data_IF_316099588336
#
_entry.id   IF_316099588336
#
_cell.length_a   1.000
_cell.length_b   1.000
_cell.length_c   1.000
_cell.angle_alpha   90.00
_cell.angle_beta   90.00
_cell.angle_gamma   90.00
#
_symmetry.space_group_name_H-M   'P 1'
#
loop_
_entity.id
_entity.type
_entity.pdbx_description
1 polymer ?
#
# COMPACT_ATOMS: atom_id res chain seq x y z
N UNK A 1 10.77 0.17 29.35
CA UNK A 1 12.01 -0.67 28.50
C UNK A 1 11.11 -0.57 26.95
N UNK A 2 10.36 -1.57 27.19
CA UNK A 2 9.24 -1.91 25.79
C UNK A 2 8.75 -0.50 25.17
N UNK A 3 8.40 0.44 25.43
CA UNK A 3 7.78 1.94 25.02
C UNK A 3 8.84 2.66 24.39
N UNK A 4 10.19 3.08 25.32
CA UNK A 4 11.14 3.41 24.50
C UNK A 4 12.03 2.60 23.58
N UNK A 5 11.98 1.34 23.46
CA UNK A 5 12.55 0.65 22.38
C UNK A 5 11.11 0.63 21.22
N UNK A 6 10.23 0.76 21.49
CA UNK A 6 8.92 1.37 20.09
C UNK A 6 9.22 2.37 20.17
N UNK A 7 9.11 3.53 20.35
CA UNK A 7 9.44 5.04 20.27
C UNK A 7 10.66 5.28 19.23
N UNK A 8 12.05 4.38 19.80
CA UNK A 8 12.99 4.41 19.29
C UNK A 8 13.28 3.77 17.31
N UNK A 9 11.84 2.72 17.70
CA UNK A 9 12.05 2.08 16.60
C UNK A 9 11.29 2.65 15.39
N UNK A 10 10.07 3.22 15.56
CA UNK A 10 8.96 4.21 15.20
C UNK A 10 10.00 5.30 14.60
N UNK A 11 11.02 5.57 15.27
CA UNK A 11 11.66 7.27 15.07
C UNK A 11 12.71 6.56 14.00
N UNK A 12 13.08 5.51 13.79
CA UNK A 12 14.26 4.71 13.14
C UNK A 12 13.49 4.36 11.72
N UNK A 13 12.24 4.13 11.64
CA UNK A 13 11.10 3.95 10.37
C UNK A 13 10.69 5.15 9.93
N UNK A 14 10.42 5.71 10.60
CA UNK A 14 10.13 7.53 10.23
C UNK A 14 11.20 8.16 9.55
N UNK A 15 12.76 8.10 9.58
CA UNK A 15 14.05 8.35 9.04
C UNK A 15 14.25 7.95 7.98
N UNK A 16 13.52 6.44 7.86
CA UNK A 16 14.03 5.45 6.47
C UNK A 16 13.58 6.37 4.99
N UNK A 17 11.89 7.02 5.24
CA UNK A 17 11.44 7.83 4.44
C UNK A 17 10.94 9.39 5.01
N UNK A 18 11.56 9.81 5.32
CA UNK A 18 10.34 10.99 5.80
C UNK A 18 9.16 11.24 5.02
N UNK A 19 8.11 11.34 5.16
CA UNK A 19 7.31 12.36 3.74
C UNK A 19 7.49 13.93 3.40
N UNK A 20 7.93 14.15 2.23
CA UNK A 20 7.79 15.54 2.15
C UNK A 20 7.11 16.94 3.18
N UNK A 21 7.69 17.80 3.41
CA UNK A 21 6.33 18.57 4.41
C UNK A 21 5.59 18.97 3.67
N UNK A 22 5.96 19.33 2.27
CA UNK A 22 5.14 19.90 0.98
C UNK A 22 5.07 18.86 -0.07
N UNK A 23 4.02 17.65 -0.16
CA UNK A 23 4.50 16.67 -1.15
C UNK A 23 2.89 17.35 -1.98
N UNK A 24 3.58 17.12 -3.08
CA UNK A 24 2.51 17.45 -4.28
C UNK A 24 1.46 16.43 -4.27
N UNK A 25 -0.16 17.06 -4.97
CA UNK A 25 -0.89 16.22 -4.65
C UNK A 25 -1.16 15.21 -5.79
N UNK A 26 -1.92 13.78 -5.67
CA UNK A 26 -1.70 12.88 -7.33
C UNK A 26 -2.15 13.64 -8.35
N UNK A 27 -1.98 13.46 -9.17
CA UNK A 27 -2.51 14.21 -10.48
C UNK A 27 -3.77 13.78 -10.97
N UNK A 28 -4.11 12.41 -10.40
CA UNK A 28 -5.48 12.05 -10.57
C UNK A 28 -6.34 10.84 -9.62
N UNK A 29 -7.14 11.17 -9.74
CA UNK A 29 -8.20 9.74 -9.04
C UNK A 29 -7.62 8.28 -8.77
N UNK A 30 -7.05 7.64 -8.04
CA UNK A 30 -6.39 6.35 -8.31
C UNK A 30 -7.22 5.54 -7.91
N UNK A 31 -8.56 5.23 -7.25
CA UNK A 31 -9.52 4.65 -6.49
C UNK A 31 -10.06 3.92 -8.72
N UNK A 32 -9.94 3.02 -8.05
CA UNK A 32 -10.64 1.66 -9.41
C UNK A 32 -9.89 0.45 -9.53
N UNK A 33 -10.10 -0.10 -10.35
CA UNK A 33 -9.79 -1.69 -10.54
C UNK A 33 -8.50 -1.88 -10.97
N UNK A 34 -7.94 -2.46 -11.15
CA UNK A 34 -6.44 -2.92 -11.68
C UNK A 34 -6.49 -4.37 -11.26
N UNK A 35 -5.27 -4.71 -12.50
CA UNK A 35 -5.56 -6.36 -13.10
C UNK A 35 -3.94 -6.41 -13.17
N UNK A 36 -3.40 -7.80 -12.49
CA UNK A 36 -2.09 -8.05 -13.13
C UNK A 36 -2.23 -9.69 -13.04
N UNK A 37 -1.74 -10.24 -13.72
CA UNK A 37 -1.80 -11.60 -14.55
C UNK A 37 -1.32 -13.15 -13.27
N UNK A 38 -0.38 -12.69 -12.66
CA UNK A 38 0.11 -13.57 -11.86
C UNK A 38 -0.80 -13.12 -10.11
N UNK A 39 -1.37 -11.66 -10.05
CA UNK A 39 -2.08 -11.12 -8.48
C UNK A 39 -2.95 -11.09 -8.79
N UNK A 40 -3.96 -11.28 -9.97
CA UNK A 40 -4.93 -11.17 -10.02
C UNK A 40 -5.80 -9.42 -9.90
N UNK A 41 -7.03 -9.57 -9.91
CA UNK A 41 -7.91 -8.23 -9.60
C UNK A 41 -7.87 -7.49 -8.25
N UNK A 42 -7.06 -6.12 -8.07
CA UNK A 42 -7.88 -5.42 -6.93
C UNK A 42 -8.43 -4.18 -7.39
N UNK A 43 -9.62 -4.00 -6.40
CA UNK A 43 -10.04 -2.71 -6.04
C UNK A 43 -9.17 -1.56 -5.24
N UNK A 44 -8.60 -0.61 -5.31
CA UNK A 44 -8.30 0.30 -4.36
C UNK A 44 -9.15 1.03 -4.78
N UNK A 45 -9.54 1.14 -2.97
CA UNK A 45 -10.64 2.20 -2.26
C UNK A 45 -9.59 3.78 -1.40
N UNK A 46 -10.64 4.95 -1.65
CA UNK A 46 -9.54 5.76 -0.84
C UNK A 46 -10.32 5.89 0.62
N UNK A 47 -9.57 5.64 1.27
CA UNK A 47 -9.64 5.64 3.03
C UNK A 47 -10.51 7.27 3.05
N UNK A 48 -11.17 7.22 3.99
CA UNK A 48 -11.84 8.34 4.42
C UNK A 48 -13.09 9.23 3.27
N UNK A 49 -12.81 8.67 2.10
CA UNK A 49 -13.66 9.36 0.92
C UNK A 49 -15.17 8.96 1.22
N UNK A 50 -16.06 10.11 0.97
CA UNK A 50 -17.68 10.23 1.59
C UNK A 50 -17.93 10.05 -0.52
N UNK A 51 -17.28 9.84 -1.07
CA UNK A 51 -17.67 9.29 -2.44
C UNK A 51 -16.90 8.45 -3.04
N UNK A 52 -17.44 7.45 -3.32
CA UNK A 52 -16.63 6.08 -4.28
C UNK A 52 -17.90 6.07 -5.35
N UNK A 53 -17.13 5.72 -6.64
CA UNK A 53 -17.61 4.95 -7.70
C UNK A 53 -18.55 3.01 -7.77
N UNK A 54 -17.73 3.29 -6.57
CA UNK A 54 -17.35 1.76 -6.58
C UNK A 54 -18.10 1.25 -5.25
N UNK A 55 -19.39 0.43 -5.02
CA UNK A 55 -20.05 0.28 -3.85
C UNK A 55 -19.16 -0.98 -2.66
N UNK A 56 -18.56 -1.30 -3.30
CA UNK A 56 -17.51 -2.23 -2.46
C UNK A 56 -16.42 -1.73 -1.46
N UNK A 57 -16.57 0.00 -2.09
CA UNK A 57 -15.44 0.33 -0.97
C UNK A 57 -15.90 1.21 0.05
N UNK A 58 -17.61 1.19 0.14
CA UNK A 58 -18.08 1.86 1.31
C UNK A 58 -17.85 0.89 2.48
N UNK A 59 -18.29 -0.38 1.81
CA UNK A 59 -17.72 -1.70 2.95
C UNK A 59 -16.49 -1.75 3.46
N UNK A 60 -15.58 -1.90 2.10
CA UNK A 60 -13.70 -2.04 2.70
C UNK A 60 -13.63 -0.69 3.88
N UNK A 61 -13.81 0.58 3.39
CA UNK A 61 -13.28 2.02 4.08
C UNK A 61 -14.21 1.95 5.29
N UNK A 62 -15.26 1.48 5.66
CA UNK A 62 -15.69 0.90 6.92
C UNK A 62 -15.20 -0.02 8.00
N UNK A 63 -14.93 -1.23 6.87
CA UNK A 63 -13.97 -2.25 7.88
C UNK A 63 -12.99 -1.96 8.37
N UNK A 64 -12.17 -0.86 7.44
CA UNK A 64 -10.45 -0.68 7.61
C UNK A 64 -10.28 -0.55 9.06
N UNK A 65 -11.01 0.26 10.06
CA UNK A 65 -10.25 1.12 11.47
C UNK A 65 -10.58 -0.13 12.27
N UNK A 66 -11.25 -1.39 12.01
CA UNK A 66 -11.87 -2.19 13.05
C UNK A 66 -11.07 -3.45 12.85
N UNK A 67 -10.51 -3.92 10.89
CA UNK A 67 -9.53 -4.92 10.89
C UNK A 67 -8.23 -4.91 10.57
N UNK A 68 -8.07 -3.22 10.28
CA UNK A 68 -6.42 -3.04 10.04
C UNK A 68 -6.04 -1.75 11.47
N UNK A 69 -6.42 -2.09 12.48
CA UNK A 69 -6.32 -1.30 13.79
C UNK A 69 -4.28 -0.80 13.90
N UNK A 70 -4.59 0.91 14.30
CA UNK A 70 -3.60 1.38 13.88
C UNK A 70 -2.47 1.48 12.70
N UNK A 71 -2.90 0.90 11.87
CA UNK A 71 -2.04 0.32 10.52
C UNK A 71 -2.64 1.75 9.03
N UNK A 72 -3.51 2.42 9.73
CA UNK A 72 -4.09 3.59 8.33
C UNK A 72 -3.51 4.83 9.16
N UNK A 73 -2.96 5.91 8.63
CA UNK A 73 -2.73 7.06 9.18
C UNK A 73 -3.73 8.21 8.24
N UNK A 74 -4.51 8.82 9.79
CA UNK A 74 -6.26 9.44 9.07
C UNK A 74 -5.23 10.85 8.29
N UNK A 75 -4.33 11.21 8.48
CA UNK A 75 -3.73 12.22 8.25
C UNK A 75 -3.04 12.25 6.43
N UNK A 76 -3.26 11.38 6.02
CA UNK A 76 -2.38 10.55 4.95
C UNK A 76 -3.18 10.33 4.31
N UNK A 77 -3.95 10.54 3.05
CA UNK A 77 -4.61 10.46 1.49
C UNK A 77 -4.71 8.75 1.62
N UNK A 78 -4.77 7.55 1.81
CA UNK A 78 -4.52 6.33 1.80
C UNK A 78 -5.54 5.54 0.76
N UNK A 79 -5.08 4.17 -0.34
CA UNK A 79 -5.69 3.83 -1.03
C UNK A 79 -5.24 2.39 -0.38
N UNK A 80 -6.48 1.15 0.06
CA UNK A 80 -6.66 0.29 0.68
C UNK A 80 -7.33 -0.43 -0.34
N UNK A 81 -6.81 -1.39 -0.38
CA UNK A 81 -7.54 -3.41 -1.34
C UNK A 81 -7.33 -4.15 -0.39
N UNK A 82 -8.86 -4.92 -0.26
CA UNK A 82 -8.64 -6.45 -0.25
C UNK A 82 -7.41 -7.40 -1.12
N UNK A 83 -6.70 -8.14 -0.63
CA UNK A 83 -5.41 -8.72 -1.47
C UNK A 83 -5.53 -9.91 -1.03
N UNK A 84 -6.59 -10.62 -0.98
CA UNK A 84 -6.22 -12.24 -0.34
C UNK A 84 -5.65 -12.81 -0.76
N UNK A 85 -4.27 -13.12 -0.50
CA UNK A 85 -2.92 -13.95 -0.47
C UNK A 85 -2.47 -14.68 0.97
N UNK A 86 -1.41 -15.51 0.36
CA UNK A 86 -1.40 -16.62 1.53
C UNK A 86 -0.58 -15.72 2.34
N UNK A 87 0.05 -14.66 1.70
CA UNK A 87 1.41 -14.05 2.49
C UNK A 87 0.69 -12.45 2.55
N UNK A 88 -1.06 -11.85 2.44
CA UNK A 88 -1.25 -10.88 2.72
C UNK A 88 -2.61 -10.73 2.97
N UNK A 89 -3.52 -10.16 3.47
CA UNK A 89 -4.89 -9.85 3.46
C UNK A 89 -5.21 -8.25 2.97
N UNK A 90 -4.03 -7.48 3.07
CA UNK A 90 -4.56 -6.18 2.66
C UNK A 90 -3.14 -5.68 1.59
N UNK A 91 -3.36 -5.00 0.94
CA UNK A 91 -2.39 -3.74 0.45
C UNK A 91 -2.95 -2.39 0.76
N UNK A 92 -1.92 -1.71 0.99
CA UNK A 92 -2.38 -0.22 2.24
C UNK A 92 -1.17 0.44 1.18
N UNK A 93 -1.50 1.79 0.48
CA UNK A 93 -1.00 2.34 -0.32
C UNK A 93 -0.71 4.14 0.53
N UNK A 94 -0.37 4.43 0.67
CA UNK A 94 -0.21 5.88 1.63
C UNK A 94 0.51 6.63 0.90
N UNK A 95 -0.26 8.11 0.47
CA UNK A 95 0.41 8.78 -0.63
C UNK A 95 1.98 9.82 0.04
N UNK A 96 2.53 9.50 -0.97
CA UNK A 96 3.85 9.80 -0.14
C UNK A 96 4.16 11.45 -0.98
N UNK A 97 4.20 11.21 -2.15
CA UNK A 97 4.60 12.64 -3.05
C UNK A 97 3.87 12.39 -4.71
N UNK A 98 2.95 13.13 -5.40
CA UNK A 98 2.72 13.26 -6.40
C UNK A 98 1.74 11.50 -6.61
N UNK A 99 2.62 10.62 -7.43
CA UNK A 99 2.00 9.66 -8.06
C UNK A 99 2.76 8.51 -7.37
N UNK A 100 3.41 9.27 -6.48
CA UNK A 100 4.09 8.31 -5.47
C UNK A 100 3.77 7.75 -4.35
N UNK A 101 3.38 6.70 -3.85
CA UNK A 101 2.95 5.90 -2.63
C UNK A 101 3.89 4.69 -2.11
N UNK A 102 4.19 5.08 -0.45
CA UNK A 102 4.59 4.35 0.40
C UNK A 102 3.17 3.25 0.54
N UNK A 103 3.82 1.47 -0.12
CA UNK A 103 3.13 0.36 -0.03
C UNK A 103 3.47 -0.61 1.22
N UNK A 104 2.47 -1.20 1.22
CA UNK A 104 2.73 -1.97 2.47
C UNK A 104 1.60 -2.99 2.36
N UNK A 105 2.00 -4.07 2.44
CA UNK A 105 1.10 -5.53 2.36
C UNK A 105 0.79 -5.66 3.74
N UNK A 106 -0.21 -6.35 4.29
CA UNK A 106 -0.96 -6.43 5.45
C UNK A 106 -1.20 -7.49 5.19
N UNK A 107 -1.15 -8.42 6.81
CA UNK A 107 -1.95 -9.88 7.30
C UNK A 107 -2.74 -9.09 8.54
N UNK A 108 -4.07 -9.57 8.90
CA UNK A 108 -4.49 -8.94 9.68
C UNK A 108 -5.46 -10.19 10.11
N UNK A 109 -5.18 -10.40 11.19
CA UNK A 109 -6.09 -12.05 11.86
C UNK A 109 -6.79 -11.95 12.84
N UNK A 110 -7.82 -12.76 13.21
CA UNK A 110 -8.83 -12.27 14.70
C UNK A 110 -7.89 -12.74 15.85
N UNK A 111 -7.80 -11.71 16.75
CA UNK A 111 -7.25 -11.99 18.04
C UNK A 111 -8.15 -11.90 19.00
N UNK A 112 -8.24 -12.48 19.87
CA UNK A 112 -8.58 -12.39 21.16
C UNK A 112 -7.67 -11.69 22.39
N UNK A 113 -6.62 -11.44 21.68
CA UNK A 113 -5.36 -11.07 23.00
C UNK A 113 -5.18 -9.92 22.63
N UNK A 114 -5.76 -9.07 21.72
CA UNK A 114 -6.24 -7.61 21.67
C UNK A 114 -7.31 -7.09 21.57
N UNK A 115 -7.92 -5.74 22.58
CA UNK A 115 -8.55 -5.21 22.88
C UNK A 115 -9.34 -5.00 21.43
N UNK A 116 -9.45 -4.80 20.56
CA UNK A 116 -9.75 -4.40 18.69
C UNK A 116 -10.44 -5.64 18.28
N UNK A 117 -9.87 -6.94 18.62
CA UNK A 117 -10.15 -7.94 18.15
C UNK A 117 -9.27 -8.69 17.09
N UNK A 118 -8.52 -8.07 16.72
CA UNK A 118 -7.55 -8.07 15.49
C UNK A 118 -6.25 -7.70 15.37
N UNK A 119 -5.31 -8.33 15.55
CA UNK A 119 -3.81 -8.20 15.37
C UNK A 119 -3.84 -7.88 14.00
N UNK A 120 -2.52 -7.02 13.37
CA UNK A 120 -1.99 -6.84 12.34
C UNK A 120 -0.44 -6.91 12.18
N UNK A 121 -0.06 -7.60 11.10
CA UNK A 121 1.32 -7.65 10.60
C UNK A 121 1.84 -7.00 9.72
N UNK A 122 2.28 -5.69 9.41
CA UNK A 122 3.11 -5.79 7.79
C UNK A 122 3.96 -6.70 7.56
N UNK A 123 3.89 -7.05 6.12
CA UNK A 123 5.05 -7.87 6.05
C UNK A 123 6.36 -7.30 5.20
N UNK A 124 7.09 -7.79 5.32
CA UNK A 124 8.17 -7.08 4.83
C UNK A 124 8.94 -5.88 5.48
N UNK A 125 8.56 -5.23 6.82
CA UNK A 125 8.71 -4.14 7.75
C UNK A 125 10.34 -3.41 7.35
N UNK A 126 10.86 -4.35 6.84
CA UNK A 126 12.51 -3.48 6.49
C UNK A 126 12.54 -3.27 5.08
N UNK A 127 11.82 -3.29 4.09
CA UNK A 127 11.75 -3.09 2.67
C UNK A 127 11.55 -1.77 2.64
N UNK A 128 11.63 -0.94 1.53
CA UNK A 128 10.89 0.58 0.97
C UNK A 128 10.14 0.26 0.01
N UNK A 129 9.18 -0.45 0.19
CA UNK A 129 7.96 -0.96 -0.81
C UNK A 129 7.19 0.55 -1.22
N UNK A 130 7.34 1.11 -2.53
CA UNK A 130 6.57 1.84 -3.27
C UNK A 130 5.40 0.89 -4.50
N UNK A 131 4.56 2.31 -4.86
CA UNK A 131 3.54 2.25 -5.60
C UNK A 131 3.82 3.41 -6.43
N UNK A 132 3.98 3.43 -7.85
CA UNK A 132 4.20 5.06 -8.77
C UNK A 132 2.91 4.64 -9.71
N UNK A 133 2.24 5.46 -9.85
CA UNK A 133 0.91 5.61 -10.59
C UNK A 133 1.34 5.99 -11.92
N UNK A 134 0.75 6.12 -13.56
CA UNK A 134 0.96 6.68 -14.48
C UNK A 134 -0.17 7.01 -15.32
N UNK A 135 -0.49 8.04 -16.07
CA UNK A 135 -1.47 7.92 -16.50
C UNK A 135 -0.98 8.21 -18.37
N UNK A 136 -0.88 7.17 -18.97
CA UNK A 136 -0.28 7.23 -20.22
C UNK A 136 -1.22 6.68 -21.32
N UNK A 137 -1.00 7.11 -22.88
CA UNK A 137 -2.04 6.87 -23.63
C UNK A 137 -2.18 5.01 -24.26
N UNK A 138 -1.25 4.90 -23.92
CA UNK A 138 -1.04 3.12 -24.09
C UNK A 138 -1.58 2.26 -22.84
N UNK A 139 -1.19 2.95 -21.60
CA UNK A 139 -0.88 2.36 -20.38
C UNK A 139 -1.12 3.16 -19.24
N UNK A 140 -2.30 2.76 -18.79
CA UNK A 140 -2.55 3.40 -17.54
C UNK A 140 -2.76 2.10 -16.25
N UNK A 141 -2.06 2.56 -15.30
CA UNK A 141 -1.88 1.42 -14.19
C UNK A 141 -0.65 2.12 -12.96
N UNK A 142 -0.55 1.11 -12.17
CA UNK A 142 0.63 1.14 -11.14
C UNK A 142 1.66 0.60 -11.14
N UNK A 143 3.01 0.81 -11.09
CA UNK A 143 4.15 -0.43 -10.43
C UNK A 143 4.56 -0.33 -9.22
N UNK A 144 4.86 -1.87 -8.42
CA UNK A 144 5.18 -1.75 -7.22
C UNK A 144 6.79 -2.15 -7.59
N UNK A 145 7.46 -1.86 -6.53
CA UNK A 145 8.95 -1.77 -6.40
C UNK A 145 9.53 -2.18 -4.86
N UNK A 146 10.14 -2.43 -4.86
CA UNK A 146 11.23 -2.81 -3.32
C UNK A 146 11.32 -3.63 -2.42
N UNK A 147 10.89 -5.11 -3.06
CA UNK A 147 10.98 -6.63 -2.93
C UNK A 147 9.62 -7.21 -2.51
N UNK A 148 8.82 -6.89 -3.32
CA UNK A 148 7.50 -7.30 -2.95
C UNK A 148 7.12 -8.66 -3.67
N UNK A 149 7.68 -8.88 -4.26
CA UNK A 149 7.76 -10.53 -5.15
C UNK A 149 8.92 -11.11 -4.56
N UNK A 150 9.75 -11.04 -3.67
CA UNK A 150 10.89 -11.99 -2.97
C UNK A 150 12.09 -12.26 -3.84
N UNK A 151 12.20 -11.74 -5.17
CA UNK A 151 13.32 -12.58 -5.47
C UNK A 151 14.34 -12.66 -4.74
N UNK A 152 14.95 -12.47 -3.66
CA UNK A 152 15.80 -12.41 -2.93
C UNK A 152 17.39 -12.15 -3.21
N UNK A 153 18.31 -12.10 -2.60
CA UNK A 153 19.74 -11.64 -2.97
C UNK A 153 20.64 -11.72 -4.18
N UNK A 154 20.95 -10.92 -4.59
CA UNK A 154 21.60 -10.89 -5.79
C UNK A 154 20.93 -11.47 -7.11
N UNK A 155 19.39 -11.08 -7.39
CA UNK A 155 18.54 -10.81 -8.49
C UNK A 155 18.48 -9.45 -8.57
N UNK A 156 18.64 -9.01 -9.51
CA UNK A 156 19.29 -7.13 -10.04
C UNK A 156 17.45 -6.79 -10.11
N UNK A 157 16.94 -5.95 -9.38
CA UNK A 157 15.73 -5.22 -9.40
C UNK A 157 15.44 -4.81 -11.26
N UNK A 158 14.55 -4.62 -11.44
CA UNK A 158 13.87 -4.45 -12.90
C UNK A 158 14.48 -2.92 -13.07
N UNK A 159 15.08 -2.77 -14.94
CA UNK A 159 15.55 -1.50 -15.17
C UNK A 159 14.78 -0.92 -16.21
N UNK A 160 14.32 0.21 -16.20
CA UNK A 160 14.19 0.51 -17.51
C UNK A 160 13.73 2.16 -17.35
N UNK A 161 13.32 3.02 -17.87
CA UNK A 161 12.77 4.10 -18.50
C UNK A 161 11.61 4.49 -17.68
N UNK A 162 10.84 3.46 -18.13
CA UNK A 162 8.69 3.43 -17.53
C UNK A 162 8.71 2.84 -16.43
N UNK A 163 7.94 3.68 -15.46
CA UNK A 163 7.44 2.52 -14.42
C UNK A 163 6.83 1.42 -14.57
N UNK A 164 6.40 1.14 -15.78
CA UNK A 164 6.38 -0.32 -16.03
C UNK A 164 7.84 -1.05 -16.05
N UNK A 165 8.31 -0.64 -16.65
CA UNK A 165 9.59 -1.47 -16.76
C UNK A 165 10.70 -1.57 -15.54
N UNK A 166 10.50 -0.47 -14.67
CA UNK A 166 10.98 -0.63 -13.68
C UNK A 166 10.21 -1.29 -12.36
N UNK A 167 8.98 -1.88 -12.87
CA UNK A 167 8.27 -1.88 -11.81
C UNK A 167 8.33 -4.04 -11.74
N UNK A 168 8.09 -4.13 -10.54
CA UNK A 168 8.46 -5.81 -9.91
C UNK A 168 7.18 -6.55 -10.18
N UNK A 169 6.36 -5.27 -9.97
CA UNK A 169 4.53 -6.06 -10.35
C UNK A 169 3.92 -5.04 -10.47
N UNK A 170 3.88 -4.86 -12.13
CA UNK A 170 3.03 -4.21 -12.57
C UNK A 170 1.04 -4.37 -12.78
N UNK A 171 0.65 -3.38 -12.24
CA UNK A 171 -1.51 -3.44 -11.76
C UNK A 171 -1.84 -2.33 -13.37
N UNK A 172 -2.22 -3.17 -14.11
CA UNK A 172 -3.14 -2.14 -15.81
C UNK A 172 -4.34 -1.51 -14.71
N UNK A 173 -4.67 -0.49 -15.11
CA UNK A 173 -5.91 -0.15 -14.86
C UNK A 173 -7.36 -0.97 -15.90
N UNK A 174 -8.00 -1.06 -15.11
CA UNK A 174 -9.26 -1.57 -15.54
C UNK A 174 -10.32 -1.04 -16.44
#
# INVERSE_FOLDING_TARGET
>A
MKAAAVANYEKALSERIPRPDNPAPPKAHWEGRYKNDAYGEILLCLVGSKWSSFPECFQLTDEVHTTLPGAINPSIPTLVAKWNKIWASHIVLEHFDGDLYNASALNSIVSSATDDGFWVHQEGRDELITAEFVIGEDETGFGVTGGIWGAGPGVDPPNGDTVQERAEVWFKKL
#
